data_IF_882230142141
#
_entry.id   IF_882230142141
#
_cell.length_a   1.000
_cell.length_b   1.000
_cell.length_c   1.000
_cell.angle_alpha   90.00
_cell.angle_beta   90.00
_cell.angle_gamma   90.00
#
_symmetry.space_group_name_H-M   'P 1'
#
loop_
_entity.id
_entity.type
_entity.pdbx_description
1 polymer ?
#
# COMPACT_ATOMS: atom_id res chain seq x y z
N UNK A 1 32.34 -2.55 35.18
CA UNK A 1 31.72 -2.72 33.60
C UNK A 1 30.52 -1.88 33.03
N UNK A 2 30.75 -0.49 33.36
CA UNK A 2 29.56 0.23 33.00
C UNK A 2 29.21 0.61 31.76
N UNK A 3 28.02 -0.62 31.25
CA UNK A 3 27.92 -0.49 29.89
C UNK A 3 26.48 0.71 30.33
N UNK A 4 27.56 1.96 29.51
CA UNK A 4 26.58 3.02 29.51
C UNK A 4 25.00 3.06 28.72
N UNK A 5 24.07 3.32 29.27
CA UNK A 5 22.46 3.31 28.93
C UNK A 5 22.28 4.45 27.90
N UNK A 6 23.08 5.05 26.76
CA UNK A 6 23.59 5.72 25.70
C UNK A 6 23.90 3.98 24.78
N UNK A 7 24.68 3.69 25.02
CA UNK A 7 24.88 2.15 24.12
C UNK A 7 23.52 1.39 23.97
N UNK A 8 22.69 1.23 25.15
CA UNK A 8 21.16 0.58 24.97
C UNK A 8 20.62 1.66 24.27
N UNK A 9 20.50 2.70 24.67
CA UNK A 9 19.91 3.41 23.36
C UNK A 9 20.08 3.37 21.76
N UNK A 10 21.10 3.67 21.97
CA UNK A 10 21.50 3.78 20.29
C UNK A 10 21.32 2.08 19.54
N UNK A 11 21.60 1.22 20.70
CA UNK A 11 21.31 -0.30 20.08
C UNK A 11 20.12 -0.70 20.22
N UNK A 12 19.05 0.28 21.34
CA UNK A 12 17.60 0.12 20.73
C UNK A 12 17.04 0.63 19.72
N UNK A 13 17.58 2.30 19.26
CA UNK A 13 16.89 3.09 18.33
C UNK A 13 17.70 2.02 16.88
N UNK A 14 18.24 1.78 16.66
CA UNK A 14 19.23 1.05 15.82
C UNK A 14 18.42 -0.46 15.56
N UNK A 15 18.26 -1.01 16.65
CA UNK A 15 17.45 -2.20 16.52
C UNK A 15 15.74 -1.67 16.21
N UNK A 16 15.24 -0.65 16.58
CA UNK A 16 14.04 -0.50 16.09
C UNK A 16 13.99 0.26 14.53
N UNK A 17 14.98 1.08 14.42
CA UNK A 17 15.22 1.40 12.53
C UNK A 17 15.70 -0.09 12.00
N UNK A 18 16.42 -1.14 12.41
CA UNK A 18 16.28 -1.85 11.69
C UNK A 18 15.39 -3.54 11.91
N UNK A 19 15.00 -3.42 13.36
CA UNK A 19 13.42 -4.40 13.43
C UNK A 19 12.31 -4.05 13.24
N UNK A 20 12.14 -3.10 12.61
CA UNK A 20 11.25 -3.36 11.79
C UNK A 20 10.70 -3.86 10.81
N UNK A 21 11.67 -5.02 10.61
CA UNK A 21 11.55 -6.26 9.70
C UNK A 21 10.33 -7.12 9.93
N UNK A 22 9.20 -6.64 9.20
CA UNK A 22 8.92 -7.96 8.67
C UNK A 22 9.60 -8.35 7.23
N UNK A 23 10.33 -9.16 7.24
CA UNK A 23 11.28 -10.18 6.11
C UNK A 23 10.62 -9.89 4.95
N UNK A 24 10.89 -8.90 4.24
CA UNK A 24 10.60 -9.01 2.87
C UNK A 24 11.61 -7.54 2.48
N UNK A 25 13.05 -8.43 2.04
CA UNK A 25 13.94 -7.66 1.41
C UNK A 25 13.58 -7.20 0.28
N UNK A 26 12.21 -7.19 -0.28
CA UNK A 26 11.75 -6.81 -1.93
C UNK A 26 10.84 -5.38 -1.83
N UNK A 27 10.99 -4.86 -0.71
CA UNK A 27 9.99 -3.40 -0.94
C UNK A 27 10.41 -2.69 0.39
N UNK A 28 11.12 -1.67 -0.07
CA UNK A 28 11.32 -0.40 0.52
C UNK A 28 10.09 -0.06 0.15
N UNK A 29 8.91 0.32 0.82
CA UNK A 29 7.31 0.89 1.29
C UNK A 29 7.75 2.35 1.08
N UNK A 30 6.80 3.17 0.36
CA UNK A 30 6.85 4.54 0.83
C UNK A 30 6.57 5.14 2.17
N UNK A 31 6.62 4.03 3.44
CA UNK A 31 6.68 4.56 4.38
C UNK A 31 8.23 4.13 5.49
N UNK A 32 8.81 2.73 4.18
CA UNK A 32 10.04 3.11 5.24
C UNK A 32 11.04 4.09 4.88
N UNK A 33 10.92 5.04 3.60
CA UNK A 33 11.59 6.03 3.34
C UNK A 33 11.43 7.30 4.25
N UNK A 34 10.28 7.78 4.34
CA UNK A 34 9.67 8.46 5.54
C UNK A 34 9.98 8.17 6.80
N UNK A 35 9.90 6.92 7.57
CA UNK A 35 10.31 6.50 8.86
C UNK A 35 11.82 6.84 8.99
N UNK A 36 12.66 6.43 8.02
CA UNK A 36 14.28 6.71 7.95
C UNK A 36 14.05 7.81 7.90
N UNK A 37 14.09 9.06 6.90
CA UNK A 37 13.76 10.48 7.30
C UNK A 37 13.75 11.00 8.65
N UNK A 38 12.46 10.68 9.20
CA UNK A 38 11.98 11.49 10.24
C UNK A 38 12.70 10.77 11.40
N UNK A 39 13.44 9.54 11.17
CA UNK A 39 14.36 8.92 12.62
C UNK A 39 15.16 9.67 12.56
N UNK A 40 16.15 9.94 11.26
CA UNK A 40 17.43 10.74 10.77
C UNK A 40 17.14 12.06 11.22
N UNK A 41 16.27 12.65 10.66
CA UNK A 41 15.68 14.86 11.58
C UNK A 41 15.77 14.29 12.89
N UNK A 42 15.27 13.61 13.76
CA UNK A 42 14.75 13.59 14.92
C UNK A 42 16.27 13.09 15.96
N UNK A 43 17.01 12.09 15.11
CA UNK A 43 18.62 11.95 15.70
C UNK A 43 19.70 12.65 15.54
N UNK A 44 19.26 13.43 14.02
CA UNK A 44 20.32 14.81 13.75
C UNK A 44 20.17 15.76 14.93
N UNK A 45 18.82 15.78 15.93
CA UNK A 45 18.91 16.62 16.65
C UNK A 45 20.01 17.07 17.98
N UNK A 46 20.14 15.43 17.89
CA UNK A 46 20.92 14.75 19.54
C UNK A 46 22.36 14.39 19.15
N UNK A 47 22.99 14.41 17.59
CA UNK A 47 23.92 13.94 17.24
C UNK A 47 25.18 14.61 17.91
N UNK A 48 24.77 15.59 18.50
CA UNK A 48 25.93 16.58 18.55
C UNK A 48 25.91 17.08 20.27
N UNK A 49 25.11 16.34 21.31
CA UNK A 49 25.14 16.12 22.06
C UNK A 49 25.87 15.04 22.86
N UNK A 50 26.70 15.51 24.21
CA UNK A 50 27.70 14.44 24.76
C UNK A 50 26.72 13.27 25.18
N UNK A 51 26.98 11.92 25.41
CA UNK A 51 26.43 10.95 25.29
C UNK A 51 26.17 10.54 26.36
N UNK A 52 26.52 11.41 27.63
CA UNK A 52 26.27 11.22 29.20
C UNK A 52 25.36 12.02 29.65
N UNK A 53 24.33 13.14 28.91
CA UNK A 53 23.95 13.81 29.73
C UNK A 53 22.55 13.69 29.36
N UNK A 54 21.97 12.71 28.86
CA UNK A 54 20.26 11.98 28.90
C UNK A 54 19.62 11.93 29.91
N UNK A 55 18.72 13.23 30.55
CA UNK A 55 17.91 12.62 31.74
C UNK A 55 16.96 12.18 30.94
N UNK A 56 15.99 11.27 32.05
CA UNK A 56 15.07 9.93 31.94
C UNK A 56 14.02 11.01 30.89
N UNK A 57 13.30 12.30 31.50
CA UNK A 57 12.31 12.86 30.69
C UNK A 57 13.06 13.24 29.12
N UNK A 58 14.41 13.28 28.87
CA UNK A 58 15.00 14.05 27.58
C UNK A 58 14.51 12.10 26.78
N UNK A 59 14.91 10.95 27.26
CA UNK A 59 14.95 9.85 26.71
C UNK A 59 13.24 9.48 26.36
N UNK A 60 12.12 9.59 27.43
CA UNK A 60 10.97 9.87 26.90
C UNK A 60 10.46 10.32 26.30
N UNK A 61 10.74 11.97 25.88
CA UNK A 61 10.45 12.77 25.03
C UNK A 61 10.81 12.03 23.57
N UNK A 62 12.02 11.90 23.60
CA UNK A 62 12.94 11.23 22.36
C UNK A 62 11.92 9.94 21.84
N UNK A 63 11.75 9.08 22.51
CA UNK A 63 10.81 8.04 22.07
C UNK A 63 9.27 8.41 22.15
N UNK A 64 9.03 9.25 22.74
CA UNK A 64 7.80 9.84 21.87
C UNK A 64 7.85 10.22 20.42
N UNK A 65 8.64 11.08 20.11
CA UNK A 65 9.18 11.67 18.93
C UNK A 65 9.00 10.54 17.94
N UNK A 66 10.02 9.67 17.91
CA UNK A 66 10.06 8.37 17.41
C UNK A 66 9.28 7.02 17.23
N UNK A 67 7.94 7.35 18.69
CA UNK A 67 6.76 6.50 18.10
C UNK A 67 5.87 7.39 17.25
N UNK A 68 6.06 9.02 16.92
CA UNK A 68 4.82 9.63 16.37
C UNK A 68 5.78 9.55 14.82
N UNK A 69 6.74 9.09 14.52
CA UNK A 69 7.33 8.86 13.29
C UNK A 69 6.92 7.49 12.78
N UNK A 70 7.16 6.89 13.53
CA UNK A 70 6.56 5.47 13.39
C UNK A 70 4.79 5.73 12.89
N UNK A 71 3.96 5.91 13.46
CA UNK A 71 2.67 6.30 13.34
C UNK A 71 2.11 7.34 12.23
N UNK A 72 3.35 7.97 11.56
CA UNK A 72 2.96 8.53 10.88
C UNK A 72 3.66 7.74 9.70
N UNK A 73 4.70 7.27 9.46
CA UNK A 73 4.82 6.07 8.43
C UNK A 73 3.87 4.97 8.26
N UNK A 74 3.37 4.24 9.31
CA UNK A 74 2.07 3.46 9.48
C UNK A 74 0.95 3.99 8.47
N UNK A 75 0.73 5.11 8.88
CA UNK A 75 -0.88 5.84 8.00
C UNK A 75 -0.57 5.56 7.27
N UNK A 76 0.96 6.73 6.12
CA UNK A 76 1.03 6.12 5.13
C UNK A 76 0.92 5.05 4.19
N UNK A 77 1.67 3.85 4.81
CA UNK A 77 1.49 2.93 4.40
C UNK A 77 0.28 2.29 4.24
N UNK A 78 -0.69 2.14 5.15
CA UNK A 78 -1.73 2.35 5.45
C UNK A 78 -2.99 2.16 4.28
N UNK A 79 -2.75 4.20 3.91
CA UNK A 79 -3.11 4.84 2.67
C UNK A 79 -3.03 4.35 1.43
N UNK A 80 -1.43 4.23 1.57
CA UNK A 80 -0.90 3.83 0.19
C UNK A 80 -1.22 2.36 -0.29
N UNK A 81 -0.98 0.82 0.57
CA UNK A 81 -2.06 -0.11 1.22
C UNK A 81 -3.42 -0.29 0.61
N UNK A 82 -4.41 0.74 1.15
CA UNK A 82 -5.64 1.05 0.71
C UNK A 82 -5.92 0.84 -0.68
N UNK A 83 -5.56 1.60 -1.70
CA UNK A 83 -5.60 2.24 -2.64
C UNK A 83 -5.27 1.25 -3.78
N UNK A 84 -3.97 1.14 -3.19
CA UNK A 84 -3.24 -0.69 -4.25
C UNK A 84 -4.21 -1.85 -4.64
N UNK A 85 -5.11 -1.83 -3.37
CA UNK A 85 -5.91 -2.98 -2.73
C UNK A 85 -7.30 -2.80 -3.98
N UNK A 86 -7.42 -1.49 -3.63
CA UNK A 86 -8.79 -0.92 -4.13
C UNK A 86 -8.40 0.67 -4.92
N UNK A 87 -8.46 0.89 -6.19
CA UNK A 87 -7.93 2.29 -6.28
C UNK A 87 -8.85 3.42 -5.77
N UNK A 88 -8.61 4.83 -5.44
CA UNK A 88 -9.64 5.87 -4.79
C UNK A 88 -9.54 5.72 -3.47
N UNK A 89 -9.13 4.24 -2.37
CA UNK A 89 -9.80 4.50 -1.67
C UNK A 89 -8.73 5.35 -0.18
N UNK A 90 -7.46 4.65 -0.26
CA UNK A 90 -6.65 5.77 0.40
C UNK A 90 -6.64 7.26 0.15
N UNK A 91 -7.34 7.38 -0.79
CA UNK A 91 -7.84 8.99 -1.24
C UNK A 91 -8.25 9.60 -0.59
N UNK A 92 -9.98 8.61 -1.01
CA UNK A 92 -10.90 9.27 0.52
C UNK A 92 -10.72 9.39 1.72
N UNK A 93 -9.89 8.32 1.87
CA UNK A 93 -9.40 8.56 3.49
C UNK A 93 -8.73 9.43 4.04
N UNK A 94 -7.92 10.33 2.99
CA UNK A 94 -7.40 11.52 3.39
C UNK A 94 -8.08 12.53 2.80
N UNK A 95 -9.32 12.55 2.66
CA UNK A 95 -10.26 13.79 2.01
C UNK A 95 -10.52 13.58 0.70
N UNK A 96 -9.54 13.37 0.04
CA UNK A 96 -9.29 13.34 -1.57
C UNK A 96 -10.53 12.88 -2.26
N UNK A 97 -11.72 12.97 -2.01
CA UNK A 97 -13.28 12.68 -2.32
C UNK A 97 -13.19 12.18 -3.79
N UNK A 98 -13.12 13.63 -4.58
CA UNK A 98 -13.12 13.79 -5.98
C UNK A 98 -12.03 12.88 -6.70
N UNK A 99 -10.55 12.68 -6.20
CA UNK A 99 -10.18 11.94 -6.85
C UNK A 99 -10.04 10.64 -6.50
N UNK A 100 -10.38 10.69 -4.97
CA UNK A 100 -10.66 8.85 -5.09
C UNK A 100 -11.75 8.25 -5.80
N UNK A 101 -12.93 8.77 -6.37
CA UNK A 101 -14.21 8.65 -6.78
C UNK A 101 -13.31 8.62 -8.30
N UNK A 102 -12.93 9.60 -8.89
CA UNK A 102 -12.19 9.34 -10.19
C UNK A 102 -10.80 8.01 -10.44
N UNK A 103 -10.20 7.46 -9.81
CA UNK A 103 -9.82 6.10 -9.62
C UNK A 103 -10.34 5.28 -9.71
N UNK A 104 -11.42 4.75 -8.66
CA UNK A 104 -12.17 3.81 -8.51
C UNK A 104 -13.01 3.94 -10.05
N UNK A 105 -13.62 4.73 -10.56
CA UNK A 105 -14.39 4.99 -11.71
C UNK A 105 -13.07 4.27 -12.92
N UNK A 106 -11.95 4.88 -12.69
CA UNK A 106 -11.39 4.26 -13.96
C UNK A 106 -11.22 3.04 -13.56
N UNK A 107 -11.29 2.27 -12.57
CA UNK A 107 -10.60 0.99 -12.19
C UNK A 107 -11.79 -0.23 -12.95
N UNK A 108 -13.50 0.47 -12.37
CA UNK A 108 -14.32 -0.22 -13.29
C UNK A 108 -14.59 0.10 -14.37
N UNK A 109 -14.06 1.05 -15.22
CA UNK A 109 -14.40 1.17 -16.87
C UNK A 109 -13.25 0.62 -17.09
N UNK A 110 -12.29 0.17 -16.56
CA UNK A 110 -11.24 -1.04 -17.12
C UNK A 110 -11.35 -2.29 -17.08
N UNK A 111 -11.88 -2.70 -15.99
CA UNK A 111 -13.09 -4.05 -15.44
C UNK A 111 -14.03 -4.25 -16.30
N UNK A 112 -14.76 -3.39 -16.93
CA UNK A 112 -15.71 -3.67 -17.77
C UNK A 112 -15.66 -3.37 -19.64
N UNK A 113 -14.40 -2.59 -19.45
CA UNK A 113 -13.38 -3.08 -20.90
C UNK A 113 -12.94 -4.35 -21.34
N UNK A 114 -12.44 -4.74 -20.10
CA UNK A 114 -11.60 -6.09 -20.51
C UNK A 114 -12.56 -7.11 -20.30
N UNK A 115 -13.78 -7.23 -19.59
CA UNK A 115 -14.74 -8.20 -19.65
C UNK A 115 -15.39 -7.92 -20.97
N UNK A 116 -15.80 -7.14 -21.38
CA UNK A 116 -16.42 -6.64 -22.62
C UNK A 116 -15.49 -7.31 -24.25
N UNK A 117 -14.39 -6.51 -23.71
CA UNK A 117 -13.52 -7.03 -24.89
C UNK A 117 -13.03 -8.34 -24.77
N UNK A 118 -12.80 -8.97 -23.86
CA UNK A 118 -12.50 -10.12 -23.92
C UNK A 118 -13.64 -11.17 -24.43
N UNK A 119 -15.12 -11.04 -24.09
CA UNK A 119 -15.69 -11.52 -24.77
C UNK A 119 -16.03 -11.31 -26.31
N UNK A 120 -15.76 -10.18 -26.44
CA UNK A 120 -15.97 -9.62 -27.85
C UNK A 120 -14.96 -10.87 -29.46
N UNK A 121 -13.87 -10.60 -28.41
CA UNK A 121 -12.75 -11.57 -29.00
C UNK A 121 -12.85 -12.84 -28.55
N UNK A 122 -13.92 -13.59 -27.95
CA UNK A 122 -13.68 -14.66 -27.75
C UNK A 122 -14.23 -15.48 -28.91
N UNK A 123 -13.95 -16.66 -29.29
CA UNK A 123 -14.24 -17.56 -30.39
C UNK A 123 -15.78 -18.03 -30.35
N UNK A 124 -16.60 -17.53 -31.75
CA UNK A 124 -18.05 -17.62 -31.32
C UNK A 124 -18.83 -18.70 -30.96
N UNK A 125 -18.18 -19.76 -30.75
CA UNK A 125 -18.39 -21.40 -30.13
C UNK A 125 -18.52 -21.18 -28.32
N UNK A 126 -18.18 -20.35 -27.74
CA UNK A 126 -17.51 -19.94 -26.82
C UNK A 126 -18.43 -19.01 -25.90
N UNK A 127 -18.81 -18.22 -26.92
CA UNK A 127 -19.75 -16.62 -26.56
C UNK A 127 -20.99 -16.95 -25.44
N UNK A 128 -21.18 -16.73 -24.50
CA UNK A 128 -22.62 -17.11 -24.31
C UNK A 128 -23.58 -16.64 -24.89
N UNK A 129 -23.95 -15.97 -26.06
CA UNK A 129 -25.20 -16.34 -27.08
C UNK A 129 -25.18 -17.69 -28.45
N UNK A 130 -24.31 -18.44 -28.06
CA UNK A 130 -24.29 -19.59 -28.80
C UNK A 130 -23.62 -20.77 -27.57
N UNK A 131 -23.13 -20.78 -26.79
CA UNK A 131 -23.11 -21.76 -25.51
C UNK A 131 -23.69 -21.69 -24.35
N UNK A 132 -25.10 -22.21 -24.15
CA UNK A 132 -25.83 -21.87 -22.86
C UNK A 132 -25.09 -22.49 -21.79
N UNK A 133 -24.39 -22.07 -20.63
CA UNK A 133 -23.70 -22.25 -19.65
C UNK A 133 -24.19 -22.64 -18.78
N UNK A 134 -25.43 -21.86 -18.77
CA UNK A 134 -26.21 -22.69 -17.49
C UNK A 134 -27.29 -23.90 -17.60
N UNK A 135 -27.13 -23.90 -18.56
CA UNK A 135 -28.62 -24.79 -18.99
C UNK A 135 -28.03 -26.46 -19.83
N UNK A 136 -26.32 -26.40 -20.44
CA UNK A 136 -26.02 -26.96 -21.00
C UNK A 136 -24.91 -28.42 -20.06
N UNK A 137 -25.22 -29.51 -20.76
CA UNK A 137 -24.29 -30.59 -19.75
C UNK A 137 -22.51 -29.91 -20.02
N UNK A 138 -22.06 -30.08 -18.40
CA UNK A 138 -20.57 -29.62 -18.09
C UNK A 138 -20.00 -30.51 -19.56
N UNK A 139 -20.02 -32.01 -19.93
CA UNK A 139 -19.27 -32.26 -20.82
C UNK A 139 -19.49 -31.30 -21.82
N UNK A 140 -20.43 -31.27 -22.92
CA UNK A 140 -20.83 -30.25 -23.78
C UNK A 140 -19.51 -28.77 -23.70
N UNK A 141 -19.69 -28.18 -22.58
CA UNK A 141 -19.10 -26.75 -22.21
C UNK A 141 -17.50 -27.24 -22.25
N UNK A 142 -17.20 -28.62 -21.60
CA UNK A 142 -15.82 -28.70 -21.81
C UNK A 142 -15.19 -29.15 -23.15
N UNK A 143 -16.09 -29.85 -24.11
CA UNK A 143 -15.36 -30.28 -25.24
C UNK A 143 -15.38 -29.34 -26.54
N UNK A 144 -16.42 -28.02 -26.21
CA UNK A 144 -16.46 -27.02 -27.05
C UNK A 144 -15.14 -26.32 -26.53
N UNK A 145 -14.90 -26.20 -25.38
CA UNK A 145 -13.20 -25.21 -24.95
C UNK A 145 -12.28 -25.66 -25.53
N UNK A 146 -11.92 -27.66 -25.73
CA UNK A 146 -11.01 -27.89 -25.82
C UNK A 146 -10.71 -28.15 -27.65
N UNK A 147 -11.99 -28.06 -28.10
CA UNK A 147 -12.18 -27.47 -29.79
C UNK A 147 -11.23 -26.70 -30.45
N UNK A 148 -11.38 -25.38 -29.12
CA UNK A 148 -10.97 -24.30 -29.66
C UNK A 148 -8.84 -24.45 -29.71
N UNK A 149 -8.51 -23.64 -30.86
CA UNK A 149 -7.14 -23.41 -31.21
C UNK A 149 -6.79 -22.41 -29.70
N UNK A 150 -5.35 -22.77 -29.29
CA UNK A 150 -4.61 -21.30 -28.58
C UNK A 150 -4.07 -20.25 -29.42
N UNK A 151 -4.60 -20.19 -30.94
CA UNK A 151 -4.38 -19.09 -31.88
C UNK A 151 -5.60 -18.75 -31.45
N UNK A 152 -7.17 -18.97 -31.71
CA UNK A 152 -8.41 -18.81 -31.77
C UNK A 152 -8.84 -17.78 -30.25
N UNK A 153 -8.03 -18.47 -29.13
CA UNK A 153 -8.20 -17.72 -28.04
C UNK A 153 -7.34 -16.34 -27.70
N UNK A 154 -5.97 -16.78 -28.58
CA UNK A 154 -5.12 -15.42 -28.25
C UNK A 154 -5.42 -13.96 -28.34
N UNK A 155 -6.35 -13.61 -28.96
CA UNK A 155 -7.31 -12.27 -29.19
C UNK A 155 -7.78 -11.91 -27.46
N UNK A 156 -8.31 -12.98 -27.21
CA UNK A 156 -9.18 -12.69 -25.64
C UNK A 156 -8.37 -12.79 -24.73
N UNK A 157 -7.54 -13.62 -24.68
CA UNK A 157 -6.19 -13.74 -23.36
C UNK A 157 -5.44 -12.53 -23.86
N UNK A 158 -5.37 -11.77 -24.91
CA UNK A 158 -3.93 -10.51 -25.35
C UNK A 158 -5.07 -9.48 -24.60
N UNK A 159 -6.22 -9.43 -24.50
CA UNK A 159 -7.02 -8.51 -24.08
C UNK A 159 -7.43 -8.62 -22.20
N UNK A 160 -7.41 -9.86 -21.75
CA UNK A 160 -7.25 -10.11 -20.62
C UNK A 160 -6.11 -9.90 -19.99
N UNK A 161 -5.28 -10.09 -20.55
CA UNK A 161 -3.76 -9.72 -19.83
C UNK A 161 -3.10 -8.50 -20.11
N UNK A 162 -3.44 -7.54 -21.19
CA UNK A 162 -3.42 -5.70 -21.25
C UNK A 162 -4.25 -5.66 -20.26
N UNK A 163 -6.23 -5.72 -19.92
CA UNK A 163 -6.52 -5.28 -18.80
C UNK A 163 -6.17 -5.39 -17.55
N UNK A 164 -5.29 -6.79 -17.12
CA UNK A 164 -4.59 -6.74 -15.96
C UNK A 164 -3.20 -6.07 -15.73
N UNK A 165 -2.61 -5.76 -16.94
CA UNK A 165 -1.86 -4.75 -16.85
C UNK A 165 -1.87 -3.64 -16.47
N UNK A 166 -2.92 -3.04 -17.31
CA UNK A 166 -3.67 -1.61 -16.98
C UNK A 166 -4.46 -1.40 -15.48
N UNK A 167 -4.56 -2.15 -14.87
CA UNK A 167 -5.34 -2.56 -13.52
C UNK A 167 -3.83 -2.36 -12.98
N UNK A 168 -2.75 -3.17 -12.64
CA UNK A 168 -1.82 -2.79 -11.95
C UNK A 168 -1.21 -1.71 -12.24
N UNK A 169 -0.85 -0.99 -13.16
CA UNK A 169 -0.65 0.17 -13.37
C UNK A 169 -1.59 1.19 -12.43
N UNK A 170 -2.68 1.06 -12.57
CA UNK A 170 -3.57 2.06 -11.88
C UNK A 170 -3.68 1.93 -10.84
N UNK A 171 -3.66 0.41 -10.19
CA UNK A 171 -3.70 0.38 -8.67
C UNK A 171 -1.76 1.10 -7.75
N UNK A 172 -0.93 0.63 -8.94
CA UNK A 172 0.31 1.53 -8.08
C UNK A 172 0.12 3.06 -8.37
N UNK A 173 -0.40 3.57 -9.21
CA UNK A 173 -0.33 5.36 -9.10
C UNK A 173 -1.37 5.65 -8.17
N UNK A 174 -2.51 4.89 -8.19
CA UNK A 174 -3.43 5.07 -6.98
C UNK A 174 -2.95 5.31 -5.60
N UNK A 175 -1.81 4.07 -5.24
CA UNK A 175 -1.18 3.74 -3.98
C UNK A 175 -0.16 4.78 -4.05
N UNK A 176 0.86 5.21 -5.00
CA UNK A 176 1.74 6.35 -4.78
C UNK A 176 0.80 7.40 -4.93
N UNK A 177 -0.49 8.29 -5.28
CA UNK A 177 -1.03 9.27 -5.15
C UNK A 177 -1.54 9.23 -3.45
N UNK A 178 -1.71 7.67 -3.08
CA UNK A 178 -2.63 7.97 -1.56
C UNK A 178 -1.37 8.44 -0.67
N UNK A 179 0.01 7.83 -1.00
CA UNK A 179 0.87 7.84 -0.21
C UNK A 179 1.24 9.03 -0.18
N UNK A 180 1.40 10.08 -1.31
CA UNK A 180 1.75 11.43 -1.40
C UNK A 180 1.23 12.77 -0.80
N UNK A 181 -0.66 12.25 -0.72
CA UNK A 181 -1.61 12.60 -0.32
C UNK A 181 -1.96 12.37 1.39
N UNK A 182 -1.33 11.44 1.61
CA UNK A 182 -1.19 11.52 3.07
C UNK A 182 0.28 11.88 3.66
N UNK A 183 1.40 12.01 3.42
CA UNK A 183 2.25 13.00 3.78
C UNK A 183 1.98 14.51 3.71
N UNK A 184 1.02 14.95 2.56
CA UNK A 184 0.71 15.86 2.79
C UNK A 184 -0.05 16.29 3.34
N UNK A 185 -1.64 15.56 4.12
CA UNK A 185 -2.22 16.06 5.25
C UNK A 185 -1.60 15.95 6.77
N UNK A 186 -0.33 15.00 6.76
CA UNK A 186 0.64 14.98 8.03
C UNK A 186 0.97 16.69 8.47
N UNK A 187 1.80 16.76 7.01
CA UNK A 187 2.68 18.06 6.88
C UNK A 187 1.64 19.59 6.77
N UNK A 188 0.37 19.06 6.65
CA UNK A 188 -0.82 20.28 6.99
C UNK A 188 -1.29 20.36 8.60
N UNK A 189 -1.14 19.37 9.26
CA UNK A 189 -1.86 18.76 10.57
C UNK A 189 -2.86 18.71 10.66
N UNK A 190 -3.60 18.31 9.69
CA UNK A 190 -4.65 17.40 9.29
C UNK A 190 -4.78 16.42 9.89
N UNK A 191 -3.88 15.41 9.71
CA UNK A 191 -3.34 14.08 10.39
C UNK A 191 -2.62 14.63 11.83
N UNK A 192 -3.26 14.37 13.20
CA UNK A 192 -2.21 14.59 13.94
C UNK A 192 -2.12 12.91 15.20
N UNK A 193 -0.93 12.71 15.69
CA UNK A 193 -0.63 11.56 16.38
C UNK A 193 -0.30 12.13 17.25
N UNK A 194 -0.27 11.49 18.41
CA UNK A 194 -0.09 11.99 20.28
C UNK A 194 1.22 10.80 20.57
N UNK A 195 2.26 10.97 21.58
CA UNK A 195 3.15 9.73 21.74
C UNK A 195 2.82 9.16 22.51
N UNK A 196 3.14 7.59 21.83
CA UNK A 196 2.70 6.23 22.92
C UNK A 196 4.37 5.82 23.16
N UNK A 197 4.08 5.75 24.56
CA UNK A 197 5.08 5.28 25.74
C UNK A 197 5.12 3.62 25.38
N UNK A 198 4.11 2.42 25.32
CA UNK A 198 3.65 1.57 25.91
C UNK A 198 2.99 0.86 24.07
N UNK A 199 3.44 -0.44 23.70
CA UNK A 199 3.03 -0.55 22.39
C UNK A 199 1.08 -1.19 22.61
N UNK A 200 0.38 -0.62 21.57
CA UNK A 200 -0.96 -0.62 22.09
C UNK A 200 -1.05 0.09 20.41
N UNK A 201 -2.34 -0.66 20.40
CA UNK A 201 -2.95 -0.33 18.98
C UNK A 201 -3.63 0.69 18.34
N UNK A 202 -2.98 1.28 17.25
CA UNK A 202 -3.00 2.60 16.89
C UNK A 202 -3.71 2.89 16.56
N UNK A 203 -4.82 4.12 17.59
CA UNK A 203 -5.56 4.82 17.98
C UNK A 203 -5.46 6.04 17.50
N UNK A 204 -6.02 6.51 16.09
CA UNK A 204 -6.07 8.33 15.79
C UNK A 204 -7.49 8.59 15.73
N UNK A 205 -7.17 9.95 16.60
CA UNK A 205 -8.83 10.40 16.94
C UNK A 205 -9.33 11.47 15.70
N UNK A 206 -10.59 11.06 15.03
CA UNK A 206 -10.72 11.72 13.76
C UNK A 206 -11.44 13.38 14.40
#
# INVERSE_FOLDING_TARGET
>A
MKISLSLIVVIMVAGIAFAGGDDDPKGRGAGSEFLEAEIEAVLAEVRDRELGSFTVGEVEALMGEISIAQQKAAYIQKSAGASFMLPGVGQMKNEAVLNGALLLTADVLVSIGTVVGGYFLLPAELRFDQLDYFNAPMSTIKERWHAQSIAEMLPAVGVAAGGCLVHMVLRVFASKGAAELARERIAEGRVTFEPRLLPGPAGHKQ
#
